data_IF_787725050849
#
_entry.id   IF_787725050849
#
_cell.length_a   1.000
_cell.length_b   1.000
_cell.length_c   1.000
_cell.angle_alpha   90.00
_cell.angle_beta   90.00
_cell.angle_gamma   90.00
#
_symmetry.space_group_name_H-M   'P 1'
#
loop_
_entity.id
_entity.type
_entity.pdbx_description
1 polymer ?
#
# COMPACT_ATOMS: atom_id res chain seq x y z
N UNK A 1 6.05 28.68 5.42
CA UNK A 1 6.26 28.75 3.92
C UNK A 1 5.46 27.32 3.94
N UNK A 2 5.11 27.17 1.92
CA UNK A 2 4.73 26.04 1.53
C UNK A 2 5.46 25.02 2.13
N UNK A 3 4.76 23.84 2.39
CA UNK A 3 5.58 22.28 2.61
C UNK A 3 5.90 21.89 1.21
N UNK A 4 7.56 21.61 1.00
CA UNK A 4 7.85 21.05 -0.33
C UNK A 4 8.03 19.48 -0.37
N UNK A 5 7.99 19.14 -1.20
CA UNK A 5 8.00 17.96 -1.26
C UNK A 5 9.57 16.66 -0.77
N UNK A 6 10.24 17.77 -0.54
CA UNK A 6 11.42 17.08 0.47
C UNK A 6 10.69 16.49 2.01
N UNK A 7 10.05 17.67 2.58
CA UNK A 7 9.45 17.58 3.67
C UNK A 7 8.75 16.55 4.04
N UNK A 8 7.67 16.26 3.12
CA UNK A 8 6.89 14.87 3.07
C UNK A 8 7.59 13.89 3.14
N UNK A 9 8.45 13.38 2.27
CA UNK A 9 9.19 12.32 1.45
C UNK A 9 9.97 12.29 2.83
N UNK A 10 10.36 12.55 3.60
CA UNK A 10 11.93 12.47 4.33
C UNK A 10 10.91 11.19 5.49
N UNK A 11 9.53 11.24 5.30
CA UNK A 11 9.11 10.24 6.15
C UNK A 11 7.84 9.39 5.64
N UNK A 12 7.21 9.94 4.72
CA UNK A 12 6.31 9.09 3.49
C UNK A 12 7.10 8.08 3.09
N UNK A 13 8.46 8.59 1.97
CA UNK A 13 8.89 7.51 1.47
C UNK A 13 9.46 6.88 2.17
N UNK A 14 10.45 6.97 3.42
CA UNK A 14 10.77 6.18 4.29
C UNK A 14 10.01 5.09 5.28
N UNK A 15 8.62 5.37 5.28
CA UNK A 15 8.05 4.48 5.64
C UNK A 15 7.87 3.00 5.65
N UNK A 16 8.34 2.08 6.88
CA UNK A 16 8.99 0.90 6.96
C UNK A 16 10.65 0.64 6.99
N UNK A 17 10.98 1.72 7.40
CA UNK A 17 12.73 1.71 7.48
C UNK A 17 13.11 1.83 6.52
N UNK A 18 12.62 2.32 5.08
CA UNK A 18 13.48 2.38 4.08
C UNK A 18 12.77 3.43 2.86
N UNK A 19 13.27 3.81 2.27
CA UNK A 19 13.03 4.27 0.80
C UNK A 19 12.07 3.26 -0.08
N UNK A 20 11.22 3.65 -0.64
CA UNK A 20 10.11 3.07 -0.46
C UNK A 20 9.47 1.39 -0.32
N UNK A 21 9.99 1.25 1.10
CA UNK A 21 9.95 -0.07 1.42
C UNK A 21 8.63 -0.80 1.69
N UNK A 22 7.08 0.52 2.43
CA UNK A 22 5.93 0.15 2.32
C UNK A 22 4.93 0.61 1.36
N UNK A 23 4.73 1.89 1.11
CA UNK A 23 4.04 2.07 0.38
C UNK A 23 4.34 1.84 -1.63
N UNK A 24 5.49 1.78 -2.04
CA UNK A 24 5.45 1.05 -3.31
C UNK A 24 5.41 2.10 -4.18
N UNK A 25 4.41 3.52 -4.46
CA UNK A 25 4.56 4.63 -4.63
C UNK A 25 4.82 6.14 -4.19
N UNK A 26 5.16 5.65 -3.47
CA UNK A 26 6.11 6.90 -2.33
C UNK A 26 7.04 6.47 -2.18
N UNK A 27 8.14 7.13 -3.20
CA UNK A 27 9.39 7.25 -3.17
C UNK A 27 10.73 8.36 -2.82
N UNK A 28 11.93 8.38 -2.83
CA UNK A 28 12.59 9.92 -3.29
C UNK A 28 12.44 10.00 -4.13
N UNK A 29 12.36 9.30 -5.12
CA UNK A 29 12.17 9.51 -6.35
C UNK A 29 11.67 10.43 -7.20
N UNK A 30 10.03 10.83 -6.27
CA UNK A 30 9.20 12.07 -6.37
C UNK A 30 9.86 13.25 -5.71
N UNK A 31 11.24 13.42 -5.25
CA UNK A 31 11.64 14.45 -4.91
C UNK A 31 12.14 15.63 -6.28
N UNK A 32 12.79 14.85 -7.29
CA UNK A 32 13.49 15.34 -8.30
C UNK A 32 12.89 14.37 -9.50
N UNK A 33 11.92 14.39 -10.29
CA UNK A 33 11.90 13.54 -11.07
C UNK A 33 10.52 14.23 -12.32
N UNK A 34 10.31 13.13 -13.25
CA UNK A 34 10.36 13.49 -14.88
C UNK A 34 8.86 13.25 -15.39
N UNK A 35 8.42 13.94 -16.12
CA UNK A 35 6.89 13.60 -16.53
C UNK A 35 6.86 12.52 -16.98
N UNK A 36 7.69 11.28 -17.46
CA UNK A 36 7.77 10.05 -17.38
C UNK A 36 6.96 9.06 -16.41
N UNK A 37 7.82 9.72 -15.18
CA UNK A 37 7.62 8.97 -13.94
C UNK A 37 6.20 9.38 -13.38
N UNK A 38 5.84 10.68 -13.34
CA UNK A 38 4.86 10.88 -12.46
C UNK A 38 4.46 12.32 -13.43
N UNK A 39 3.36 12.22 -13.66
CA UNK A 39 2.80 13.41 -15.18
C UNK A 39 2.54 14.65 -14.09
N UNK A 40 1.91 14.69 -12.93
CA UNK A 40 1.88 15.84 -11.92
C UNK A 40 3.24 16.28 -11.00
N UNK A 41 3.91 15.37 -10.98
CA UNK A 41 5.19 16.03 -10.42
C UNK A 41 6.42 15.93 -11.05
N UNK A 42 6.30 15.34 -12.20
CA UNK A 42 7.62 15.75 -12.98
C UNK A 42 7.94 17.29 -12.95
N UNK A 43 9.07 17.57 -13.49
CA UNK A 43 9.26 19.02 -13.59
C UNK A 43 9.03 19.79 -15.04
N UNK A 44 9.23 18.10 -15.84
CA UNK A 44 8.54 18.84 -17.15
C UNK A 44 7.42 18.21 -17.22
N UNK A 45 6.69 18.52 -16.16
CA UNK A 45 5.11 18.11 -16.17
C UNK A 45 4.60 18.91 -15.62
N UNK A 46 3.63 18.93 -14.27
CA UNK A 46 2.89 19.49 -13.47
C UNK A 46 3.03 20.08 -12.13
N UNK A 47 4.54 19.66 -11.97
CA UNK A 47 5.86 20.01 -11.01
C UNK A 47 4.95 20.69 -9.49
N UNK A 48 4.02 19.80 -9.73
CA UNK A 48 3.49 19.55 -8.36
C UNK A 48 3.99 19.42 -7.14
N UNK A 49 3.59 20.27 -5.97
CA UNK A 49 4.17 19.52 -4.74
C UNK A 49 2.79 18.71 -4.30
N UNK A 50 3.68 18.22 -3.22
CA UNK A 50 2.63 17.29 -2.34
C UNK A 50 1.39 18.34 -1.77
N UNK A 51 1.31 19.32 -1.34
CA UNK A 51 0.05 19.92 -0.56
C UNK A 51 -0.58 20.38 -1.73
N UNK A 52 -0.59 20.31 -3.16
CA UNK A 52 -1.37 20.74 -4.26
C UNK A 52 -2.37 19.95 -4.61
N UNK A 53 -2.36 18.37 -3.82
CA UNK A 53 -4.04 17.68 -3.60
C UNK A 53 -3.90 17.65 -2.32
N UNK A 54 -2.80 17.09 -1.24
CA UNK A 54 -2.77 16.74 0.40
C UNK A 54 -3.13 18.40 0.78
N UNK A 55 -4.12 18.88 1.08
CA UNK A 55 -4.59 20.41 1.40
C UNK A 55 -4.41 19.87 3.05
N UNK A 56 -4.14 21.31 3.25
CA UNK A 56 -3.34 21.46 4.68
C UNK A 56 -4.62 21.44 5.52
N UNK A 57 -5.16 21.13 6.73
CA UNK A 57 -6.14 21.06 7.17
C UNK A 57 -5.94 22.38 8.83
N UNK A 58 -7.23 22.88 8.51
CA UNK A 58 -7.35 24.15 9.17
C UNK A 58 -8.35 23.67 10.59
N UNK A 59 -8.30 23.94 11.78
CA UNK A 59 -9.18 24.16 12.73
C UNK A 59 -10.51 24.90 12.10
N UNK A 60 -11.37 25.10 13.09
CA UNK A 60 -12.65 26.00 12.98
C UNK A 60 -12.11 27.53 13.09
N UNK A 61 -11.06 28.03 14.20
CA UNK A 61 -10.67 29.53 14.58
C UNK A 61 -9.40 29.86 13.20
N UNK A 62 -8.81 29.08 11.98
CA UNK A 62 -8.24 28.96 10.80
C UNK A 62 -7.32 28.54 11.25
N UNK A 63 -6.40 28.21 12.53
CA UNK A 63 -5.01 27.87 12.44
C UNK A 63 -4.69 26.26 12.06
N UNK A 64 -3.62 25.84 12.04
CA UNK A 64 -2.84 24.32 11.51
C UNK A 64 -3.41 23.57 12.59
N UNK A 65 -3.61 22.45 11.92
CA UNK A 65 -3.72 21.53 13.14
C UNK A 65 -2.47 20.53 12.70
N UNK A 66 -2.08 20.51 13.71
CA UNK A 66 -0.49 19.50 13.74
C UNK A 66 -0.15 18.51 12.48
N UNK A 67 0.36 18.61 11.47
CA UNK A 67 0.25 17.65 10.67
C UNK A 67 -1.64 16.99 10.18
N UNK A 68 -2.19 18.29 10.14
CA UNK A 68 -3.54 18.31 9.27
C UNK A 68 -3.03 18.02 8.11
N UNK A 69 -2.71 17.18 7.06
CA UNK A 69 -2.60 17.02 6.23
C UNK A 69 -3.68 16.17 5.33
N UNK A 70 -4.46 16.71 4.31
CA UNK A 70 -5.64 15.66 3.74
C UNK A 70 -5.12 14.56 3.53
N UNK A 71 -5.57 13.21 3.09
CA UNK A 71 -5.00 12.15 2.26
C UNK A 71 -6.34 10.90 2.51
N UNK A 72 -5.87 10.03 2.27
CA UNK A 72 -7.01 9.08 1.99
C UNK A 72 -7.77 8.51 3.37
N UNK A 73 -8.99 8.33 3.24
CA UNK A 73 -9.94 8.50 4.51
C UNK A 73 -9.63 7.19 5.57
N UNK A 74 -8.76 6.50 5.52
CA UNK A 74 -8.11 5.37 6.30
C UNK A 74 -7.08 6.00 7.19
N UNK A 75 -6.68 7.14 7.01
CA UNK A 75 -5.36 7.64 7.85
C UNK A 75 -6.42 8.64 8.95
N UNK A 76 -7.42 9.30 8.23
CA UNK A 76 -7.74 10.81 9.10
C UNK A 76 -9.71 10.32 8.41
N UNK A 77 -10.78 10.15 9.63
CA UNK A 77 -11.93 9.96 9.32
C UNK A 77 -12.50 11.76 8.75
N UNK A 78 -11.64 12.78 8.81
CA UNK A 78 -12.05 13.71 8.53
C UNK A 78 -11.44 14.70 7.38
N UNK A 79 -10.74 13.75 6.88
CA UNK A 79 -9.86 14.62 5.66
C UNK A 79 -10.61 14.70 4.19
N UNK A 80 -11.25 15.36 4.37
CA UNK A 80 -12.25 15.75 3.24
C UNK A 80 -11.11 16.43 2.43
N UNK A 81 -10.35 17.30 3.01
CA UNK A 81 -9.08 18.13 2.18
C UNK A 81 -7.92 17.37 1.16
N UNK A 82 -8.39 16.48 0.71
CA UNK A 82 -7.67 16.05 -0.69
C UNK A 82 -8.59 16.06 -1.94
N UNK A 83 -7.93 16.70 -2.60
CA UNK A 83 -8.19 16.56 -4.09
C UNK A 83 -8.39 15.74 -4.95
N UNK A 84 -9.18 14.80 -5.29
CA UNK A 84 -9.69 13.90 -6.55
C UNK A 84 -8.96 14.29 -7.86
N UNK A 85 -9.14 13.14 -8.43
CA UNK A 85 -8.88 13.81 -9.90
C UNK A 85 -9.68 14.18 -10.61
N UNK A 86 -10.95 13.94 -10.23
CA UNK A 86 -12.31 14.73 -10.73
C UNK A 86 -12.43 16.51 -10.54
N UNK A 87 -11.65 16.81 -9.63
CA UNK A 87 -11.33 17.91 -8.91
C UNK A 87 -10.87 19.15 -10.37
N UNK A 88 -9.85 18.13 -11.07
CA UNK A 88 -9.20 19.38 -12.23
C UNK A 88 -9.48 18.59 -12.93
N UNK A 89 -9.67 17.08 -13.52
CA UNK A 89 -9.81 17.07 -14.34
C UNK A 89 -11.48 16.50 -15.31
N UNK A 90 -12.21 16.65 -14.24
CA UNK A 90 -13.78 16.63 -14.72
C UNK A 90 -14.04 15.21 -14.63
N UNK A 91 -15.13 14.65 -15.03
CA UNK A 91 -15.70 13.11 -15.12
C UNK A 91 -15.15 12.62 -16.17
N UNK A 92 -14.98 11.26 -15.69
CA UNK A 92 -14.23 9.99 -16.63
C UNK A 92 -15.38 10.30 -17.97
N UNK A 93 -16.47 10.03 -18.26
CA UNK A 93 -17.27 10.05 -19.26
C UNK A 93 -16.60 11.58 -20.67
N UNK A 94 -16.83 12.60 -19.43
CA UNK A 94 -16.47 13.89 -20.40
C UNK A 94 -14.96 13.65 -20.91
N UNK A 95 -13.92 13.51 -20.32
CA UNK A 95 -12.39 13.54 -21.05
C UNK A 95 -12.37 12.29 -21.55
N UNK A 96 -12.77 10.98 -22.00
CA UNK A 96 -12.33 10.44 -22.28
C UNK A 96 -13.42 9.92 -24.38
N UNK A 97 -14.34 11.54 -24.23
CA UNK A 97 -15.13 11.13 -25.14
C UNK A 97 -14.50 11.51 -26.74
N UNK A 98 -14.50 10.54 -27.66
CA UNK A 98 -14.10 10.81 -28.72
C UNK A 98 -12.58 10.24 -29.10
N UNK A 99 -11.86 9.31 -28.01
CA UNK A 99 -10.69 8.56 -27.78
C UNK A 99 -11.22 7.16 -27.74
N UNK A 100 -10.26 6.26 -28.12
CA UNK A 100 -10.20 5.14 -28.47
C UNK A 100 -10.94 4.42 -26.71
N UNK A 101 -10.28 4.63 -26.14
CA UNK A 101 -10.56 4.38 -24.69
C UNK A 101 -12.44 4.63 -24.01
N UNK A 102 -13.22 5.42 -24.89
CA UNK A 102 -14.06 5.97 -24.67
C UNK A 102 -15.34 4.46 -24.06
N UNK A 103 -15.44 3.81 -24.96
CA UNK A 103 -16.25 2.30 -25.01
C UNK A 103 -15.57 1.78 -23.21
N UNK A 104 -14.33 1.66 -22.89
CA UNK A 104 -14.29 0.79 -21.97
C UNK A 104 -14.64 1.55 -21.30
N UNK A 105 -14.59 3.25 -20.78
CA UNK A 105 -15.00 3.68 -19.71
C UNK A 105 -16.96 4.02 -19.81
N UNK A 106 -17.19 3.55 -20.57
CA UNK A 106 -18.52 3.17 -20.44
C UNK A 106 -18.78 2.09 -20.05
N UNK A 107 -18.46 0.83 -20.67
CA UNK A 107 -19.01 -0.23 -20.32
C UNK A 107 -18.51 -0.24 -18.71
N UNK A 108 -17.02 0.14 -18.41
CA UNK A 108 -16.76 -0.30 -16.65
C UNK A 108 -16.84 1.11 -16.04
N UNK A 109 -18.22 1.90 -15.59
CA UNK A 109 -17.95 2.70 -14.83
C UNK A 109 -17.35 2.49 -13.55
N UNK A 110 -17.48 1.83 -12.86
CA UNK A 110 -16.61 1.20 -11.61
C UNK A 110 -15.30 1.44 -11.31
N UNK A 111 -14.62 1.66 -12.67
CA UNK A 111 -13.05 1.57 -12.62
C UNK A 111 -12.66 2.67 -11.83
N UNK A 112 -12.11 2.65 -10.90
CA UNK A 112 -11.35 4.17 -10.40
C UNK A 112 -9.63 5.01 -11.35
N UNK A 113 -10.05 5.77 -12.02
CA UNK A 113 -8.87 6.38 -12.85
C UNK A 113 -7.59 5.91 -12.21
N UNK A 114 -7.24 5.54 -11.15
CA UNK A 114 -5.66 5.16 -11.11
C UNK A 114 -5.73 3.48 -11.67
N UNK A 115 -6.51 3.04 -12.24
CA UNK A 115 -6.27 1.42 -12.49
C UNK A 115 -6.24 1.59 -14.01
N UNK A 116 -6.30 2.28 -14.82
CA UNK A 116 -6.04 2.58 -15.98
C UNK A 116 -4.29 3.39 -16.27
N UNK A 117 -4.36 4.27 -15.10
CA UNK A 117 -3.61 5.76 -15.10
C UNK A 117 -2.22 5.25 -14.04
N UNK A 118 -2.28 3.87 -13.18
CA UNK A 118 -1.11 3.31 -12.79
C UNK A 118 -1.02 2.15 -13.24
N UNK A 119 -0.85 1.59 -14.40
CA UNK A 119 -0.24 0.82 -15.04
C UNK A 119 0.74 -0.92 -14.24
N UNK A 120 1.28 0.42 -13.65
CA UNK A 120 2.96 -0.26 -12.47
C UNK A 120 2.84 0.84 -11.54
N UNK A 121 3.74 0.72 -10.40
CA UNK A 121 4.14 1.24 -9.65
C UNK A 121 5.55 0.14 -8.83
N UNK A 122 6.28 1.13 -8.13
CA UNK A 122 8.08 0.99 -7.71
C UNK A 122 8.43 1.11 -8.98
N UNK A 123 8.64 2.05 -10.12
CA UNK A 123 8.91 1.98 -11.56
C UNK A 123 10.16 2.47 -11.81
N UNK A 124 11.06 3.30 -10.42
CA UNK A 124 12.26 3.87 -10.17
C UNK A 124 12.80 3.18 -9.09
N UNK A 125 12.01 2.89 -7.99
CA UNK A 125 12.78 2.33 -6.98
C UNK A 125 12.04 0.90 -6.80
N UNK A 126 12.89 -0.02 -6.14
CA UNK A 126 11.85 -1.15 -5.98
C UNK A 126 11.62 -0.88 -3.97
N UNK A 127 10.16 -1.67 -4.57
CA UNK A 127 9.68 -2.08 -3.18
C UNK A 127 9.44 -3.81 -2.85
N UNK A 128 8.87 -3.54 -1.14
CA UNK A 128 9.34 -4.71 -0.78
C UNK A 128 7.64 -5.38 -1.17
N UNK A 129 7.66 -6.78 -1.28
CA UNK A 129 6.24 -7.07 -2.15
C UNK A 129 6.16 -8.71 -0.75
N UNK A 130 7.24 -8.73 -0.09
CA UNK A 130 7.24 -9.92 0.73
C UNK A 130 8.03 -9.53 2.12
N UNK A 131 7.89 -10.26 3.10
CA UNK A 131 8.38 -9.65 4.49
C UNK A 131 8.57 -10.56 5.88
N UNK A 132 9.52 -11.88 5.57
CA UNK A 132 9.36 -13.23 6.45
C UNK A 132 10.36 -12.63 8.06
N UNK A 133 9.46 -12.52 9.18
CA UNK A 133 10.28 -11.74 10.01
C UNK A 133 10.87 -12.71 10.95
N UNK A 134 10.36 -13.75 10.80
CA UNK A 134 10.76 -15.61 11.29
C UNK A 134 12.64 -15.74 10.96
N UNK A 135 13.07 -15.64 9.59
CA UNK A 135 13.90 -15.62 9.47
C UNK A 135 15.12 -14.80 9.87
N UNK A 136 14.46 -13.47 10.89
CA UNK A 136 15.45 -12.48 11.55
C UNK A 136 16.58 -12.92 12.66
N UNK A 137 17.84 -12.54 13.00
CA UNK A 137 18.33 -13.05 13.94
C UNK A 137 19.66 -13.74 13.59
N UNK A 138 19.51 -14.13 12.24
CA UNK A 138 20.81 -15.07 11.38
C UNK A 138 21.72 -14.09 11.59
N UNK A 139 22.83 -14.86 11.77
CA UNK A 139 24.26 -14.18 10.71
C UNK A 139 24.63 -15.30 9.12
N UNK A 140 24.46 -14.12 8.44
CA UNK A 140 24.49 -14.57 7.33
C UNK A 140 25.62 -13.46 6.55
N UNK A 141 26.67 -14.14 5.64
CA UNK A 141 27.72 -13.42 5.59
C UNK A 141 28.02 -14.43 4.64
N UNK A 142 28.34 -13.77 2.98
CA UNK A 142 28.23 -12.38 2.26
C UNK A 142 26.20 -12.04 2.75
N UNK A 143 25.99 -11.26 2.51
CA UNK A 143 24.46 -11.03 2.68
C UNK A 143 23.62 -11.15 1.70
N UNK A 144 22.76 -11.90 0.89
CA UNK A 144 22.12 -11.88 -0.25
C UNK A 144 22.00 -10.82 -0.76
N UNK A 145 21.91 -10.83 -2.14
CA UNK A 145 21.39 -9.80 -2.73
C UNK A 145 20.88 -10.67 -4.33
N UNK A 146 19.54 -9.74 -4.10
CA UNK A 146 18.20 -9.60 -5.11
C UNK A 146 19.34 -9.29 -6.35
N UNK A 147 19.02 -9.82 -8.12
CA UNK A 147 19.96 -9.39 -8.84
C UNK A 147 19.67 -8.71 -9.67
N UNK A 148 17.81 -8.43 -9.66
CA UNK A 148 17.07 -7.60 -10.61
C UNK A 148 17.45 -6.09 -10.14
N UNK A 149 16.81 -5.94 -9.02
CA UNK A 149 16.94 -4.87 -8.26
C UNK A 149 18.12 -4.29 -7.28
N UNK A 150 19.14 -5.04 -7.28
CA UNK A 150 20.53 -4.81 -6.51
C UNK A 150 20.06 -4.46 -4.85
N UNK A 151 19.24 -5.23 -4.61
CA UNK A 151 18.91 -5.06 -3.02
C UNK A 151 18.77 -6.25 -2.17
N UNK A 152 20.00 -5.67 -1.10
CA UNK A 152 19.83 -6.99 0.08
C UNK A 152 18.68 -7.66 0.33
N UNK A 153 18.40 -9.03 0.39
CA UNK A 153 17.58 -9.82 0.78
C UNK A 153 17.37 -10.24 2.14
N UNK A 154 17.93 -10.09 2.64
CA UNK A 154 17.92 -10.08 4.08
C UNK A 154 18.81 -8.97 4.88
N UNK A 155 18.64 -8.57 6.19
CA UNK A 155 18.52 -7.76 7.34
C UNK A 155 18.61 -8.70 8.58
N UNK A 156 19.68 -9.13 9.04
CA UNK A 156 19.50 -9.67 10.59
C UNK A 156 18.50 -9.14 11.86
N UNK A 157 18.31 -7.73 11.78
CA UNK A 157 17.22 -7.19 12.31
C UNK A 157 15.82 -6.83 11.91
N UNK A 158 15.79 -7.91 10.96
CA UNK A 158 14.13 -7.50 9.86
C UNK A 158 13.94 -8.58 9.49
N UNK A 159 14.55 -9.56 9.01
CA UNK A 159 14.45 -11.07 8.12
C UNK A 159 15.01 -11.35 6.92
N UNK A 160 13.96 -12.19 5.87
CA UNK A 160 14.20 -12.10 4.66
C UNK A 160 12.89 -11.00 4.08
N UNK A 161 13.65 -10.86 2.61
CA UNK A 161 12.59 -9.57 2.11
C UNK A 161 12.54 -10.28 0.51
N UNK A 162 11.10 -10.09 -0.10
CA UNK A 162 11.57 -10.21 -1.56
C UNK A 162 11.20 -8.81 -2.01
N UNK A 163 12.02 -8.32 -3.29
CA UNK A 163 12.00 -6.88 -3.71
C UNK A 163 11.35 -6.81 -5.38
N UNK A 164 10.68 -6.00 -5.55
CA UNK A 164 10.22 -6.14 -7.05
C UNK A 164 9.78 -4.65 -7.72
N UNK A 165 10.24 -4.39 -8.97
CA UNK A 165 10.00 -2.99 -9.75
C UNK A 165 8.97 -3.52 -10.35
N UNK A 166 8.47 -2.45 -11.22
CA UNK A 166 7.69 -2.34 -11.65
C UNK A 166 5.86 -3.56 -11.82
N UNK A 167 5.89 -3.19 -10.26
CA UNK A 167 4.81 -4.08 -10.02
C UNK A 167 3.52 -3.68 -10.48
N UNK A 168 2.78 -4.42 -10.96
CA UNK A 168 1.52 -4.22 -11.44
C UNK A 168 0.54 -4.53 -10.05
N UNK A 169 -0.56 -3.01 -9.88
CA UNK A 169 -0.90 -3.29 -9.07
C UNK A 169 -1.95 -4.26 -8.36
N UNK A 170 -2.70 -4.69 -7.89
CA UNK A 170 -3.64 -5.81 -7.31
C UNK A 170 -4.84 -5.34 -7.27
N UNK A 171 -5.67 -5.39 -7.54
CA UNK A 171 -7.48 -5.05 -8.05
C UNK A 171 -8.76 -5.39 -6.62
N UNK A 172 -9.12 -4.49 -5.86
CA UNK A 172 -9.96 -4.96 -5.35
C UNK A 172 -10.92 -3.86 -5.60
N UNK A 173 -12.51 -4.15 -4.74
CA UNK A 173 -13.43 -2.70 -4.44
C UNK A 173 -13.40 -1.91 -3.55
N UNK A 174 -13.44 -0.91 -3.53
CA UNK A 174 -13.12 -0.01 -2.61
C UNK A 174 -14.05 1.43 -2.43
N UNK A 175 -14.25 1.53 -1.35
CA UNK A 175 -15.48 2.50 -0.81
C UNK A 175 -14.89 3.60 0.05
N UNK A 176 -13.46 3.35 0.62
CA UNK A 176 -13.03 4.44 1.49
C UNK A 176 -12.73 3.81 3.05
N UNK A 177 -13.77 2.38 2.88
CA UNK A 177 -13.59 1.61 4.06
C UNK A 177 -12.58 0.55 4.70
N UNK A 178 -11.89 0.67 5.75
CA UNK A 178 -11.18 -0.61 6.14
C UNK A 178 -11.14 -1.70 6.92
N UNK A 179 -11.37 -2.81 6.84
CA UNK A 179 -10.60 -3.94 7.97
C UNK A 179 -9.33 -4.20 8.31
N UNK A 180 -9.52 -3.87 9.61
CA UNK A 180 -7.90 -4.30 10.28
C UNK A 180 -8.23 -4.60 11.69
N UNK A 181 -7.19 -5.51 11.06
CA UNK A 181 -6.28 -6.29 12.34
C UNK A 181 -6.24 -5.14 13.49
N UNK A 182 -7.24 -5.58 14.58
CA UNK A 182 -6.58 -4.43 16.18
C UNK A 182 -5.87 -5.09 17.00
N UNK A 183 -4.48 -5.18 16.78
CA UNK A 183 -3.65 -5.85 17.70
C UNK A 183 -3.45 -5.59 19.22
N UNK A 184 -3.64 -4.29 18.95
CA UNK A 184 -4.05 -3.67 20.25
C UNK A 184 -4.92 -3.95 21.50
N UNK A 185 -5.86 -4.67 20.73
CA UNK A 185 -7.27 -4.90 20.90
C UNK A 185 -7.50 -6.19 21.51
N UNK A 186 -6.22 -7.16 21.27
CA UNK A 186 -6.32 -8.79 21.16
C UNK A 186 -7.48 -9.33 20.72
N UNK A 187 -7.68 -8.94 19.08
CA UNK A 187 -8.23 -9.29 18.01
C UNK A 187 -7.81 -10.73 17.89
N UNK A 188 -8.42 -11.81 17.67
CA UNK A 188 -8.33 -13.26 17.75
C UNK A 188 -8.13 -12.96 15.82
N UNK A 189 -7.31 -13.85 15.26
CA UNK A 189 -7.80 -14.60 13.92
C UNK A 189 -8.26 -15.71 14.05
N UNK A 190 -8.83 -16.10 13.11
CA UNK A 190 -9.64 -17.00 12.64
C UNK A 190 -9.13 -17.84 11.31
N UNK A 191 -8.47 -17.78 10.56
CA UNK A 191 -7.61 -18.03 9.25
C UNK A 191 -6.53 -17.42 8.74
N UNK A 192 -5.89 -18.18 8.29
CA UNK A 192 -4.66 -17.80 7.53
C UNK A 192 -4.66 -18.08 6.02
N UNK A 193 -3.85 -17.03 5.84
CA UNK A 193 -3.16 -16.05 5.92
C UNK A 193 -4.29 -14.84 6.76
N UNK A 194 -3.31 -14.35 7.72
CA UNK A 194 -3.99 -13.19 8.87
C UNK A 194 -4.19 -12.17 7.91
N UNK A 195 -5.12 -11.58 7.82
CA UNK A 195 -5.43 -10.25 6.77
C UNK A 195 -4.94 -8.79 7.74
N UNK A 196 -4.20 -8.12 7.54
CA UNK A 196 -3.89 -7.20 8.71
C UNK A 196 -4.45 -5.98 7.92
N UNK A 197 -4.79 -6.00 7.18
CA UNK A 197 -5.72 -5.08 6.66
C UNK A 197 -6.14 -5.03 5.14
N UNK A 198 -7.69 -4.70 4.96
CA UNK A 198 -7.39 -4.98 3.71
C UNK A 198 -9.39 -3.89 3.31
N UNK A 199 -9.84 -3.58 2.57
CA UNK A 199 -10.83 -2.74 1.68
C UNK A 199 -11.72 -4.16 2.33
N UNK A 200 -12.97 -3.09 2.19
CA UNK A 200 -14.00 -3.51 2.93
C UNK A 200 -15.29 -4.24 1.91
N UNK A 201 -14.93 -3.38 0.74
CA UNK A 201 -15.81 -3.15 -0.30
C UNK A 201 -15.70 -4.77 -1.02
N UNK A 202 -17.36 -5.02 -1.90
CA UNK A 202 -17.05 -5.58 -2.91
C UNK A 202 -18.18 -5.13 -4.05
N UNK A 203 -17.98 -6.41 -4.53
CA UNK A 203 -19.30 -5.44 -6.16
C UNK A 203 -20.57 -5.42 -6.37
N UNK A 204 -20.93 -5.43 -4.33
CA UNK A 204 -22.31 -5.40 -4.18
C UNK A 204 -22.22 -4.01 -3.47
N UNK A 205 -21.64 -3.77 -3.19
CA UNK A 205 -21.04 -2.15 -2.47
C UNK A 205 -21.32 -1.15 -3.48
N UNK A 206 -22.28 -0.57 -2.97
CA UNK A 206 -23.17 0.66 -3.28
C UNK A 206 -22.41 2.05 -3.31
N UNK A 207 -21.64 2.33 -4.64
CA UNK A 207 -20.42 3.34 -5.04
C UNK A 207 -18.99 2.94 -5.02
N UNK A 208 -18.76 1.39 -4.36
CA UNK A 208 -17.57 1.04 -4.41
C UNK A 208 -17.17 1.11 -6.05
N UNK A 209 -15.24 1.49 -6.26
CA UNK A 209 -14.93 1.18 -7.57
C UNK A 209 -13.78 0.11 -7.57
N UNK A 210 -13.84 -0.27 -8.74
CA UNK A 210 -12.37 -1.21 -8.78
C UNK A 210 -11.52 -0.06 -8.61
N UNK A 211 -10.47 -0.60 -7.38
CA UNK A 211 -9.15 0.41 -7.13
C UNK A 211 -7.77 -0.65 -7.27
N UNK A 212 -6.59 0.39 -7.53
CA UNK A 212 -5.48 -0.50 -7.39
C UNK A 212 -4.70 -0.70 -5.92
N UNK A 213 -4.18 -1.72 -5.49
CA UNK A 213 -3.41 -2.04 -4.10
C UNK A 213 -2.00 -2.41 -4.47
N UNK A 214 -1.26 -1.99 -3.56
CA UNK A 214 -0.45 -3.17 -3.44
C UNK A 214 -0.69 -4.10 -2.33
N UNK A 215 -0.46 -5.48 -3.34
CA UNK A 215 -0.38 -6.66 -1.82
C UNK A 215 1.09 -6.67 -1.09
N UNK A 216 1.23 -6.81 0.05
CA UNK A 216 2.07 -7.80 0.44
C UNK A 216 1.59 -8.35 1.39
N UNK A 217 3.07 -9.63 1.15
CA UNK A 217 2.78 -10.84 1.89
C UNK A 217 3.93 -11.02 2.97
N UNK A 218 3.88 -11.99 3.74
CA UNK A 218 5.18 -12.21 4.66
C UNK A 218 4.73 -12.74 6.26
N UNK A 219 5.16 -13.44 7.22
CA UNK A 219 4.90 -13.88 8.53
C UNK A 219 5.55 -12.57 9.68
N UNK A 220 4.45 -13.07 10.84
CA UNK A 220 4.70 -11.90 11.64
C UNK A 220 4.11 -12.66 13.01
N UNK A 221 4.82 -12.38 14.15
CA UNK A 221 4.74 -13.27 15.71
C UNK A 221 3.20 -12.94 16.29
N UNK A 222 2.69 -14.57 16.72
CA UNK A 222 1.50 -13.83 17.31
C UNK A 222 1.91 -14.90 17.86
N UNK A 223 0.44 -14.79 19.18
CA UNK A 223 0.29 -15.76 20.69
C UNK A 223 -0.02 -16.77 20.16
N UNK A 224 0.91 -17.71 20.49
CA UNK A 224 0.35 -19.97 20.32
C UNK A 224 -0.91 -19.89 20.65
N UNK A 225 -1.02 -19.83 22.14
CA UNK A 225 -2.16 -19.94 22.81
C UNK A 225 -3.44 -19.45 22.29
N UNK A 226 -3.06 -17.81 22.02
CA UNK A 226 -4.38 -16.59 21.99
C UNK A 226 -5.02 -16.24 20.78
N UNK A 227 -4.04 -17.22 19.70
CA UNK A 227 -4.40 -16.62 18.52
C UNK A 227 -4.98 -15.08 18.08
N UNK A 228 -3.31 -14.20 18.83
CA UNK A 228 -3.61 -12.99 18.33
C UNK A 228 -2.40 -12.28 17.83
N UNK A 229 -2.20 -11.43 17.20
CA UNK A 229 -1.20 -10.85 16.42
C UNK A 229 -0.47 -10.13 17.82
N UNK A 230 0.76 -9.85 18.07
CA UNK A 230 1.35 -9.79 18.91
C UNK A 230 2.42 -8.48 18.33
N UNK A 231 2.55 -7.58 19.08
CA UNK A 231 3.52 -6.08 18.44
C UNK A 231 5.18 -6.75 19.42
N UNK A 232 5.92 -6.75 18.77
CA UNK A 232 7.55 -6.53 19.43
C UNK A 232 7.96 -5.02 19.43
N UNK A 233 8.50 -5.49 20.48
CA UNK A 233 9.52 -4.38 21.76
C UNK A 233 11.01 -4.80 20.09
N UNK A 234 10.76 -3.69 18.89
CA UNK A 234 12.27 -3.70 18.29
C UNK A 234 13.43 -2.93 18.82
N UNK A 235 13.24 -1.83 19.11
CA UNK A 235 14.20 -0.85 19.66
C UNK A 235 13.98 0.02 20.92
N UNK A 236 15.37 0.52 21.21
CA UNK A 236 14.84 1.90 22.01
C UNK A 236 14.93 0.85 23.41
N UNK A 237 14.85 2.08 24.29
CA UNK A 237 14.55 1.92 25.47
C UNK A 237 12.79 2.34 26.53
N UNK A 238 11.99 2.77 25.51
CA UNK A 238 10.41 2.47 25.95
C UNK A 238 9.90 1.25 25.80
N UNK A 239 9.43 0.68 26.62
CA UNK A 239 8.75 -0.31 26.47
C UNK A 239 9.24 -1.74 26.98
N UNK A 240 10.38 -1.35 27.56
CA UNK A 240 11.16 -2.47 28.40
C UNK A 240 12.37 -3.13 28.29
N UNK A 241 13.39 -3.52 29.24
CA UNK A 241 14.90 -3.55 28.61
C UNK A 241 15.10 -4.93 27.32
N UNK A 242 14.62 -5.53 26.94
CA UNK A 242 14.66 -6.22 26.15
C UNK A 242 14.31 -6.41 24.52
N UNK A 243 15.11 -5.17 23.91
CA UNK A 243 14.58 -4.73 22.38
C UNK A 243 15.33 -5.75 21.55
N UNK A 244 14.31 -6.22 20.91
CA UNK A 244 14.54 -7.48 19.50
C UNK A 244 16.50 -7.21 19.30
N UNK A 245 16.53 -5.95 18.72
CA UNK A 245 17.79 -5.55 17.82
C UNK A 245 18.55 -5.32 18.74
N UNK A 246 18.64 -5.64 19.97
CA UNK A 246 19.49 -5.95 20.78
C UNK A 246 19.76 -6.77 21.41
N UNK A 247 19.13 -7.80 21.57
CA UNK A 247 19.25 -9.22 22.20
C UNK A 247 18.89 -10.44 21.26
N UNK A 248 18.24 -9.80 19.84
CA UNK A 248 17.80 -11.07 19.29
C UNK A 248 17.29 -12.21 19.89
N UNK A 249 16.13 -11.80 20.74
CA UNK A 249 15.33 -12.56 21.55
C UNK A 249 13.90 -12.60 21.18
N UNK A 250 13.61 -13.08 20.64
CA UNK A 250 11.78 -12.70 20.61
C UNK A 250 10.98 -13.00 21.70
N UNK A 251 11.68 -14.13 22.71
CA UNK A 251 10.22 -14.18 23.78
C UNK A 251 10.47 -12.86 24.53
N UNK A 252 11.53 -12.40 24.60
CA UNK A 252 11.77 -11.44 25.86
C UNK A 252 11.40 -10.05 24.45
N UNK A 253 11.49 -10.00 23.55
CA UNK A 253 10.97 -8.89 22.99
C UNK A 253 9.31 -8.68 22.73
N UNK A 254 9.19 -10.05 22.37
CA UNK A 254 7.12 -10.20 22.66
C UNK A 254 6.69 -9.92 23.86
N UNK A 255 7.18 -10.51 24.93
CA UNK A 255 7.01 -10.00 26.46
C UNK A 255 6.58 -8.58 26.85
N UNK A 256 7.85 -8.03 26.28
CA UNK A 256 7.70 -6.79 26.98
C UNK A 256 7.16 -5.55 26.04
N UNK A 257 6.50 -6.03 24.42
CA UNK A 257 5.82 -5.68 23.48
C UNK A 257 4.25 -5.79 24.13
N UNK A 258 4.46 -7.36 24.38
CA UNK A 258 2.77 -7.41 25.23
C UNK A 258 2.76 -6.65 26.65
N UNK A 259 3.72 -6.41 27.60
CA UNK A 259 3.33 -6.05 28.32
C UNK A 259 3.18 -3.91 28.59
N UNK A 260 3.90 -3.47 27.50
CA UNK A 260 3.38 -1.92 26.67
C UNK A 260 2.41 -1.64 26.22
N UNK A 261 1.82 -2.76 25.78
CA UNK A 261 0.71 -2.57 24.95
C UNK A 261 -0.30 -2.51 25.66
N UNK A 262 -0.41 -3.93 26.75
CA UNK A 262 -1.76 -4.19 27.57
C UNK A 262 -1.84 -5.45 27.19
N UNK A 263 -1.84 -6.15 26.08
CA UNK A 263 -1.69 -7.57 25.08
C UNK A 263 -1.93 -8.60 26.06
N UNK A 264 -2.57 -9.65 26.08
CA UNK A 264 -2.30 -10.83 27.00
C UNK A 264 -1.51 -11.69 26.28
N UNK A 265 -0.22 -11.92 26.72
CA UNK A 265 0.67 -13.03 26.30
C UNK A 265 0.79 -14.42 26.78
N UNK A 266 0.64 -15.89 26.32
CA UNK A 266 0.44 -16.68 27.40
C UNK A 266 2.36 -17.38 27.38
N UNK A 267 3.25 -16.53 27.00
CA UNK A 267 4.43 -16.95 26.40
C UNK A 267 5.02 -17.92 25.26
N UNK A 268 4.06 -18.57 24.86
CA UNK A 268 4.66 -19.36 23.78
C UNK A 268 3.96 -18.35 22.40
N UNK A 269 4.97 -18.06 21.62
CA UNK A 269 4.60 -17.78 19.93
C UNK A 269 4.55 -18.65 18.80
N UNK A 270 4.45 -18.18 17.66
CA UNK A 270 4.90 -18.83 16.45
C UNK A 270 4.32 -17.50 15.00
N UNK A 271 4.95 -18.19 13.93
CA UNK A 271 4.93 -16.81 13.01
C UNK A 271 4.15 -17.31 12.26
N UNK A 272 3.06 -16.77 11.93
CA UNK A 272 1.80 -16.81 10.99
C UNK A 272 2.21 -15.93 9.90
N UNK A 273 1.56 -16.77 8.66
CA UNK A 273 1.74 -16.23 7.62
C UNK A 273 0.56 -14.50 7.23
N UNK A 274 0.86 -13.55 7.15
CA UNK A 274 0.33 -12.47 6.69
C UNK A 274 0.16 -11.87 5.39
N UNK A 275 -1.08 -11.46 5.50
CA UNK A 275 -1.30 -10.21 4.05
C UNK A 275 -1.81 -8.89 4.53
N UNK A 276 -1.64 -8.06 3.88
CA UNK A 276 -2.31 -6.19 3.97
C UNK A 276 -2.14 -5.87 2.43
N UNK A 277 -2.61 -5.16 2.48
CA UNK A 277 -3.10 -4.05 1.11
C UNK A 277 -3.12 -3.02 1.57
N UNK A 278 -2.12 -1.78 0.64
CA UNK A 278 -1.88 -0.18 0.47
C UNK A 278 -2.52 0.53 -0.37
N UNK A 279 -3.03 1.24 -0.78
CA UNK A 279 -3.55 2.20 -1.80
C UNK A 279 -2.46 2.42 -2.79
N UNK A 280 -2.44 2.41 -4.20
CA UNK A 280 -1.36 3.05 -4.77
C UNK A 280 -2.14 4.17 -5.53
N UNK A 281 -1.61 5.56 -5.43
CA UNK A 281 -2.14 6.90 -6.02
C UNK A 281 -0.58 7.62 -6.66
N UNK A 282 -0.04 7.33 -6.55
CA UNK A 282 1.02 7.88 -7.15
C UNK A 282 1.59 7.16 -8.15
N UNK A 283 2.71 8.12 -8.52
CA UNK A 283 3.42 7.49 -10.37
C UNK A 283 2.16 7.44 -11.21
N UNK A 284 1.38 8.57 -11.10
CA UNK A 284 0.60 8.59 -12.66
C UNK A 284 1.09 8.64 -14.25
N UNK A 285 0.83 7.40 -14.86
CA UNK A 285 1.45 7.58 -16.00
C UNK A 285 1.28 8.54 -17.06
N UNK A 286 2.21 8.84 -18.22
CA UNK A 286 1.87 9.57 -19.53
C UNK A 286 0.58 8.77 -19.77
N UNK A 287 -0.35 9.35 -20.57
CA UNK A 287 -1.58 8.58 -21.22
C UNK A 287 -0.95 7.70 -22.17
N UNK A 288 0.13 7.77 -22.96
CA UNK A 288 0.51 6.52 -23.67
C UNK A 288 0.95 5.63 -23.40
N UNK A 289 0.85 5.37 -21.60
CA UNK A 289 1.16 4.00 -21.04
C UNK A 289 -0.04 3.73 -20.52
N UNK A 290 -1.08 4.53 -20.18
CA UNK A 290 -2.38 3.85 -19.44
C UNK A 290 -2.73 3.11 -20.08
N UNK A 291 -3.52 1.93 -19.75
CA UNK A 291 -4.09 0.69 -20.19
C UNK A 291 -5.30 0.61 -21.22
N UNK A 292 -5.54 0.29 -22.28
CA UNK A 292 -6.99 0.36 -22.59
C UNK A 292 -6.38 1.38 -23.70
N UNK A 293 -5.24 2.26 -23.90
CA UNK A 293 -5.39 3.19 -24.53
C UNK A 293 -5.48 3.35 -26.06
N UNK A 294 -5.18 1.86 -26.59
CA UNK A 294 -5.57 2.16 -28.03
C UNK A 294 -7.10 1.51 -28.28
N UNK A 295 -7.48 1.02 -27.17
CA UNK A 295 -9.01 0.44 -26.92
C UNK A 295 -9.35 -0.89 -27.31
N UNK A 296 -7.62 -1.47 -26.47
CA UNK A 296 -7.51 -3.04 -26.32
C UNK A 296 -8.16 -3.13 -25.04
N UNK A 297 -9.31 -4.44 -25.32
CA UNK A 297 -9.57 -5.34 -24.08
C UNK A 297 -8.47 -5.92 -23.19
N UNK A 298 -7.74 -6.48 -24.44
CA UNK A 298 -6.92 -7.26 -23.93
C UNK A 298 -5.69 -7.19 -22.66
N UNK A 299 -5.51 -5.58 -22.42
CA UNK A 299 -4.88 -4.84 -20.82
C UNK A 299 -5.85 -5.70 -20.00
N UNK A 300 -6.62 -5.63 -19.84
CA UNK A 300 -7.33 -6.38 -18.70
C UNK A 300 -7.69 -8.19 -18.98
N UNK A 301 -8.60 -8.27 -19.74
CA UNK A 301 -9.14 -9.52 -20.53
C UNK A 301 -7.99 -10.92 -21.01
N UNK A 302 -6.98 -10.31 -20.92
CA UNK A 302 -6.30 -11.56 -21.46
C UNK A 302 -4.61 -11.92 -20.68
N UNK A 303 -4.86 -13.07 -19.97
CA UNK A 303 -3.65 -13.64 -19.29
C UNK A 303 -4.36 -13.36 -17.41
N UNK A 304 -3.34 -13.50 -16.66
CA UNK A 304 -3.50 -13.37 -15.72
C UNK A 304 -2.91 -12.27 -14.69
N UNK A 305 -3.54 -11.13 -15.61
CA UNK A 305 -2.87 -10.12 -15.33
C UNK A 305 -3.98 -9.43 -13.54
N UNK A 306 -5.64 -9.81 -14.06
CA UNK A 306 -6.54 -9.42 -13.23
C UNK A 306 -7.26 -10.74 -11.89
N UNK A 307 -6.62 -10.58 -10.66
CA UNK A 307 -7.01 -11.52 -10.07
C UNK A 307 -8.78 -11.45 -10.44
N UNK A 308 -9.46 -12.29 -10.80
CA UNK A 308 -10.89 -12.18 -11.29
C UNK A 308 -11.66 -12.67 -9.93
N UNK A 309 -11.25 -13.27 -9.33
CA UNK A 309 -12.00 -14.35 -8.19
C UNK A 309 -11.68 -13.28 -6.77
N UNK A 310 -10.79 -12.36 -6.36
CA UNK A 310 -10.56 -10.94 -5.80
C UNK A 310 -11.84 -10.49 -5.89
N UNK A 311 -12.32 -10.35 -6.99
CA UNK A 311 -13.41 -9.50 -7.94
C UNK A 311 -14.73 -9.83 -8.01
N UNK A 312 -14.93 -11.07 -7.24
CA UNK A 312 -15.90 -11.63 -7.46
C UNK A 312 -16.45 -12.41 -8.30
N UNK A 313 -15.55 -12.76 -9.35
CA UNK A 313 -16.29 -13.71 -10.61
C UNK A 313 -15.10 -14.94 -10.31
N UNK A 314 -16.07 -15.62 -10.97
CA UNK A 314 -15.57 -17.01 -11.18
C UNK A 314 -14.32 -17.70 -12.19
N UNK A 315 -13.73 -16.42 -12.70
CA UNK A 315 -12.64 -16.58 -13.90
C UNK A 315 -13.12 -14.83 -14.80
N UNK A 316 -12.16 -14.89 -15.76
CA UNK A 316 -12.76 -13.77 -16.85
C UNK A 316 -14.18 -13.65 -17.01
N UNK A 317 -14.75 -12.26 -17.05
CA UNK A 317 -16.12 -12.14 -17.54
C UNK A 317 -15.97 -12.17 -18.93
N UNK A 318 -15.09 -12.37 -19.82
CA UNK A 318 -14.81 -12.56 -21.06
C UNK A 318 -14.03 -13.41 -21.70
N UNK A 319 -14.66 -14.77 -22.12
CA UNK A 319 -15.99 -14.36 -22.78
C UNK A 319 -17.18 -15.50 -21.72
N UNK A 320 -16.34 -16.08 -20.15
CA UNK A 320 -17.50 -16.77 -19.83
C UNK A 320 -17.35 -17.30 -18.44
N UNK A 321 -16.68 -15.51 -17.67
CA UNK A 321 -16.41 -15.57 -16.17
C UNK A 321 -18.45 -15.21 -15.15
N UNK A 322 -18.94 -15.92 -14.80
CA UNK A 322 -19.48 -15.55 -14.14
C UNK A 322 -19.55 -14.94 -12.52
N UNK A 323 -20.41 -14.03 -12.15
CA UNK A 323 -20.73 -14.28 -10.75
C UNK A 323 -22.22 -14.81 -9.95
N UNK A 324 -21.37 -15.15 -8.84
CA UNK A 324 -22.30 -16.04 -8.13
C UNK A 324 -23.59 -15.38 -8.19
#
# INVERSE_FOLDING_TARGET
GKPTRQNCTFCHANAGGGDNVKHGDIAMALLDTTREFDVHMGTDGGNMECVDCHQVMRNVDGQLVDHGIGGMPYHSVDDGEMLGCIDCHGNVASIHVGTPVQTITELHPTLACQVCHIPAFARDTSTKTEWYWEDAGQDIDPIPVDPDTGRPTYDKKKGTFVWENDVRPTLLYFDGKWDRMMINKNDQYTELPVVLAKPTADYTTPGAMIYPFKKMIGNQPADAGNETMLVPHLFGTKGGPNPYWGKFDWGLALQDGADYTGQTYTGAFEFVDTVMYLTVNHEIAPKAQALGMDGACGDCHTGDQIDWIALGWSGDPVPNGTRP
#
